data_IF_653904743284
#
_entry.id   IF_653904743284
#
_cell.length_a   1.000
_cell.length_b   1.000
_cell.length_c   1.000
_cell.angle_alpha   90.00
_cell.angle_beta   90.00
_cell.angle_gamma   90.00
#
_symmetry.space_group_name_H-M   'P 1'
#
loop_
_entity.id
_entity.type
_entity.pdbx_description
1 polymer ?
#
# COMPACT_ATOMS: atom_id res chain seq x y z
N UNK A 1 -18.73 96.82 8.21
CA UNK A 1 -18.15 96.32 7.25
C UNK A 1 -17.27 94.91 7.16
N UNK A 2 -18.15 93.32 7.20
CA UNK A 2 -17.07 92.15 7.67
C UNK A 2 -16.53 91.68 7.05
N UNK A 3 -14.85 91.87 6.72
CA UNK A 3 -13.91 90.93 6.04
C UNK A 3 -13.74 89.61 6.68
N UNK A 4 -14.69 88.33 5.80
CA UNK A 4 -14.60 87.19 6.17
C UNK A 4 -13.36 85.88 4.91
N UNK A 5 -12.10 86.25 5.30
CA UNK A 5 -11.48 85.51 4.44
C UNK A 5 -11.51 83.92 4.80
N UNK A 6 -12.32 83.22 4.65
CA UNK A 6 -12.39 82.10 4.53
C UNK A 6 -10.83 81.31 4.11
N UNK A 7 -9.81 80.88 4.47
CA UNK A 7 -8.66 80.35 4.35
C UNK A 7 -9.11 78.65 4.34
N UNK A 8 -9.15 78.10 3.12
CA UNK A 8 -9.11 76.80 3.17
C UNK A 8 -8.47 75.91 3.48
N UNK A 9 -7.84 75.51 4.77
CA UNK A 9 -6.71 74.72 5.36
C UNK A 9 -6.50 73.76 3.94
N UNK A 10 -5.78 73.36 3.50
CA UNK A 10 -4.95 72.35 2.40
C UNK A 10 -4.92 71.46 3.78
N UNK A 11 -5.27 69.78 3.36
CA UNK A 11 -4.85 68.83 3.99
C UNK A 11 -3.55 68.16 4.20
N UNK A 12 -3.20 68.08 5.16
CA UNK A 12 -1.43 67.26 5.69
C UNK A 12 -0.63 66.73 5.13
N UNK A 13 0.66 66.94 4.21
CA UNK A 13 1.45 66.03 3.27
C UNK A 13 1.54 64.79 3.88
N UNK A 14 1.55 64.74 5.52
CA UNK A 14 2.55 63.93 6.33
C UNK A 14 1.47 62.88 6.44
N UNK A 15 0.11 62.75 6.58
CA UNK A 15 -1.09 62.11 6.51
C UNK A 15 -0.92 61.16 5.85
N UNK A 16 -0.76 61.41 4.27
CA UNK A 16 -0.58 60.61 3.06
C UNK A 16 0.64 59.69 3.45
N UNK A 17 1.72 60.29 3.69
CA UNK A 17 2.68 59.14 3.90
C UNK A 17 2.86 58.26 4.58
N UNK A 18 2.51 58.54 5.91
CA UNK A 18 1.96 57.27 6.69
C UNK A 18 0.95 56.20 6.24
N UNK A 19 0.02 56.81 5.49
CA UNK A 19 -0.97 55.85 4.87
C UNK A 19 -0.12 54.89 4.03
N UNK A 20 0.59 55.79 3.01
CA UNK A 20 1.87 54.56 2.18
C UNK A 20 2.77 53.63 2.99
N UNK A 21 2.93 53.97 4.02
CA UNK A 21 4.09 53.13 4.93
C UNK A 21 3.44 52.15 5.01
N UNK A 22 1.76 52.16 5.81
CA UNK A 22 0.75 50.97 6.08
C UNK A 22 0.51 50.45 5.53
N UNK A 23 0.51 51.13 3.82
CA UNK A 23 -0.12 49.99 2.74
C UNK A 23 1.38 49.62 2.70
N UNK A 24 2.42 49.52 2.85
CA UNK A 24 3.98 48.94 2.10
C UNK A 24 4.13 47.67 3.56
N UNK A 25 3.65 48.30 4.67
CA UNK A 25 3.53 47.16 5.30
C UNK A 25 2.79 45.57 5.26
N UNK A 26 1.49 46.40 4.87
CA UNK A 26 0.54 45.38 4.58
C UNK A 26 1.48 44.42 3.41
N UNK A 27 1.52 45.06 2.12
CA UNK A 27 1.64 44.11 1.54
C UNK A 27 2.73 43.06 1.65
N UNK A 28 3.71 43.52 2.53
CA UNK A 28 4.86 42.53 2.86
C UNK A 28 4.25 41.50 3.59
N UNK A 29 3.55 42.13 4.69
CA UNK A 29 2.56 41.10 5.10
C UNK A 29 1.82 40.02 4.40
N UNK A 30 1.22 40.38 3.32
CA UNK A 30 0.66 39.45 2.49
C UNK A 30 1.70 38.59 1.52
N UNK A 31 2.76 39.17 1.23
CA UNK A 31 3.86 38.54 0.76
C UNK A 31 4.05 37.56 1.65
N UNK A 32 4.35 37.46 2.52
CA UNK A 32 4.74 36.13 3.31
C UNK A 32 3.81 35.44 3.60
N UNK A 33 2.76 35.89 3.60
CA UNK A 33 1.51 34.52 3.97
C UNK A 33 1.41 34.45 2.42
N UNK A 34 1.62 34.58 1.20
CA UNK A 34 1.56 33.78 0.01
C UNK A 34 2.48 32.93 -0.27
N UNK A 35 4.17 33.41 0.65
CA UNK A 35 5.36 32.74 0.43
C UNK A 35 4.56 31.10 1.30
N UNK A 36 4.35 31.48 3.10
CA UNK A 36 3.58 30.32 3.60
C UNK A 36 2.71 29.70 3.30
N UNK A 37 1.67 29.87 2.12
CA UNK A 37 0.48 29.58 1.66
C UNK A 37 1.08 28.31 0.50
N UNK A 38 2.53 28.90 -0.17
CA UNK A 38 2.89 27.92 -0.88
C UNK A 38 4.07 26.90 -0.32
N UNK A 39 4.46 27.11 0.44
CA UNK A 39 5.86 26.22 1.45
C UNK A 39 4.44 25.34 1.90
N UNK A 40 3.28 25.56 2.29
CA UNK A 40 2.28 24.42 3.07
C UNK A 40 1.80 23.82 1.91
N UNK A 41 1.50 24.25 0.47
CA UNK A 41 0.92 23.39 -0.32
C UNK A 41 1.84 22.66 -0.97
N UNK A 42 3.42 22.70 -1.39
CA UNK A 42 4.49 21.69 -1.56
C UNK A 42 4.40 20.65 -0.59
N UNK A 43 4.25 20.98 0.68
CA UNK A 43 4.22 19.95 2.10
C UNK A 43 3.48 19.18 1.70
N UNK A 44 1.66 19.60 1.96
CA UNK A 44 1.21 19.03 1.70
C UNK A 44 1.02 17.67 0.12
N UNK A 45 1.60 18.11 -0.62
CA UNK A 45 1.63 18.05 -2.05
C UNK A 45 2.86 16.43 -1.56
N UNK A 46 4.18 16.46 -1.10
CA UNK A 46 4.59 15.74 -0.85
C UNK A 46 4.42 15.03 0.54
N UNK A 47 3.69 15.10 1.43
CA UNK A 47 2.58 14.31 2.19
C UNK A 47 1.92 13.34 1.06
N UNK A 48 1.22 14.03 0.74
CA UNK A 48 0.09 13.12 -0.31
C UNK A 48 1.48 12.03 -1.12
N UNK A 49 2.45 12.45 -1.92
CA UNK A 49 3.24 11.82 -2.61
C UNK A 49 3.73 10.29 -1.84
N UNK A 50 4.16 10.98 -0.84
CA UNK A 50 4.80 9.80 0.11
C UNK A 50 3.62 8.69 0.27
N UNK A 51 2.32 8.90 1.08
CA UNK A 51 1.29 8.32 1.44
C UNK A 51 0.94 7.37 0.14
N UNK A 52 0.99 7.77 -1.22
CA UNK A 52 0.90 7.20 -2.73
C UNK A 52 2.15 6.35 -2.78
N UNK A 53 3.45 6.50 -2.55
CA UNK A 53 4.25 5.42 -2.46
C UNK A 53 4.22 4.25 -1.48
N UNK A 54 4.67 4.64 -0.49
CA UNK A 54 4.20 4.14 0.42
C UNK A 54 3.23 2.63 0.29
N UNK A 55 2.10 3.16 -0.34
CA UNK A 55 0.57 2.42 -0.40
C UNK A 55 0.89 1.28 -1.70
N UNK A 56 1.94 1.92 -2.83
CA UNK A 56 2.58 1.17 -3.61
C UNK A 56 3.39 0.22 -3.27
N UNK A 57 3.86 0.78 -2.06
CA UNK A 57 5.12 -0.45 -1.58
C UNK A 57 4.72 -1.38 -0.90
N UNK A 58 3.45 -1.48 -0.08
CA UNK A 58 2.74 -2.18 0.79
C UNK A 58 2.01 -3.83 -0.80
N UNK A 59 1.51 -2.73 -1.47
CA UNK A 59 0.90 -3.93 -2.40
C UNK A 59 1.31 -4.82 -3.46
N UNK A 60 2.74 -4.26 -3.67
CA UNK A 60 3.85 -5.02 -4.22
C UNK A 60 4.57 -6.52 -3.14
N UNK A 61 5.29 -5.53 -1.90
CA UNK A 61 5.19 -6.20 -0.89
C UNK A 61 4.11 -7.37 -0.87
N UNK A 62 3.28 -7.06 -0.39
CA UNK A 62 2.29 -7.95 -0.28
C UNK A 62 1.86 -9.40 -1.53
N UNK A 63 1.35 -8.71 -2.83
CA UNK A 63 1.57 -9.43 -4.11
C UNK A 63 2.90 -10.24 -3.72
N UNK A 64 3.92 -10.15 -3.68
CA UNK A 64 5.24 -10.77 -3.64
C UNK A 64 4.92 -12.02 -2.83
N UNK A 65 4.45 -11.50 -1.17
CA UNK A 65 4.39 -12.58 -0.02
C UNK A 65 3.31 -13.10 -0.19
N UNK A 66 1.80 -13.37 -1.33
CA UNK A 66 1.34 -14.08 -1.37
C UNK A 66 1.93 -15.28 -2.43
N UNK A 67 2.51 -14.91 -3.58
CA UNK A 67 3.36 -15.48 -4.49
C UNK A 67 4.32 -16.66 -3.61
N UNK A 68 5.04 -16.00 -3.10
CA UNK A 68 6.09 -16.78 -2.10
C UNK A 68 5.07 -18.27 -1.72
N UNK A 69 4.50 -17.33 -0.81
CA UNK A 69 3.19 -18.54 0.04
C UNK A 69 2.77 -19.20 -0.92
N UNK A 70 2.20 -18.70 -2.08
CA UNK A 70 1.51 -20.06 -2.67
C UNK A 70 2.75 -20.74 -3.64
N UNK A 71 3.52 -20.66 -3.65
CA UNK A 71 4.75 -21.64 -4.44
C UNK A 71 5.25 -22.66 -3.09
N UNK A 72 5.55 -21.78 -1.90
CA UNK A 72 5.55 -22.59 -0.86
C UNK A 72 4.93 -23.92 -0.66
N UNK A 73 3.37 -23.45 -0.40
CA UNK A 73 2.38 -24.09 -0.19
C UNK A 73 1.83 -24.99 -1.64
N UNK A 74 2.40 -25.14 -2.48
CA UNK A 74 2.23 -25.89 -3.60
C UNK A 74 3.55 -26.94 -3.39
N UNK A 75 4.90 -26.39 -2.83
CA UNK A 75 5.78 -27.80 -2.79
C UNK A 75 5.17 -28.47 -1.27
N UNK A 76 4.91 -27.71 -0.76
CA UNK A 76 4.74 -28.73 0.95
C UNK A 76 3.35 -29.72 0.35
N UNK A 77 2.43 -29.32 -0.77
CA UNK A 77 1.36 -30.38 -0.52
C UNK A 77 1.66 -31.59 -1.64
N UNK A 78 3.14 -31.00 -2.75
CA UNK A 78 3.71 -31.75 -3.30
C UNK A 78 4.19 -33.04 -2.95
N UNK A 79 4.94 -32.48 -1.64
CA UNK A 79 5.86 -33.54 -0.60
C UNK A 79 4.64 -34.53 0.13
N UNK A 80 3.51 -33.86 0.62
CA UNK A 80 2.43 -34.22 1.24
C UNK A 80 1.66 -36.19 0.33
N UNK A 81 1.50 -35.44 -0.61
CA UNK A 81 0.79 -36.11 -1.84
C UNK A 81 1.74 -37.01 -2.07
N UNK A 82 3.25 -37.07 -2.25
CA UNK A 82 3.98 -37.94 -2.11
C UNK A 82 4.47 -39.02 -0.92
N UNK A 83 4.41 -38.57 0.16
CA UNK A 83 4.33 -39.57 1.50
C UNK A 83 2.78 -40.07 1.61
N UNK A 84 1.76 -39.78 1.07
CA UNK A 84 0.08 -40.55 1.44
C UNK A 84 0.41 -41.47 0.15
N UNK A 85 0.85 -41.14 -0.89
CA UNK A 85 0.72 -41.99 -1.61
C UNK A 85 1.90 -43.79 -1.42
N UNK A 86 3.12 -42.92 -0.95
CA UNK A 86 4.02 -44.16 -0.47
C UNK A 86 3.06 -45.11 0.75
N UNK A 87 2.40 -44.02 1.41
CA UNK A 87 1.88 -44.67 2.87
C UNK A 87 0.82 -45.66 2.19
N UNK A 88 -0.08 -45.72 1.04
CA UNK A 88 -1.23 -46.16 0.47
C UNK A 88 -0.70 -47.53 -0.09
N UNK A 89 0.35 -47.16 -0.76
CA UNK A 89 1.07 -48.44 -1.39
C UNK A 89 1.49 -49.41 -0.25
N UNK A 90 1.66 -49.05 0.27
CA UNK A 90 2.28 -50.18 1.17
C UNK A 90 1.39 -50.57 2.15
N UNK A 91 0.15 -49.94 2.29
CA UNK A 91 -0.70 -50.36 3.00
C UNK A 91 -1.32 -51.56 1.77
N UNK A 92 -1.41 -51.35 1.07
CA UNK A 92 -2.17 -51.98 -0.19
C UNK A 92 -1.10 -53.66 -0.52
N UNK A 93 -0.07 -53.26 -0.68
CA UNK A 93 0.80 -54.06 -0.55
C UNK A 93 0.79 -55.74 0.40
N UNK A 94 0.94 -54.71 1.29
CA UNK A 94 0.20 -56.16 2.92
C UNK A 94 -0.88 -56.43 2.50
N UNK A 95 -1.71 -55.69 2.44
CA UNK A 95 -3.34 -56.36 1.93
C UNK A 95 -3.50 -57.27 1.32
N UNK A 96 -2.45 -57.03 -0.31
CA UNK A 96 -2.43 -58.14 -1.28
C UNK A 96 -1.77 -58.97 -1.10
N UNK A 97 -0.84 -58.92 -0.35
CA UNK A 97 -0.12 -60.37 0.06
C UNK A 97 -0.74 -60.97 1.50
N UNK A 98 -1.59 -60.37 2.06
CA UNK A 98 -2.52 -61.02 2.70
C UNK A 98 -3.59 -62.08 2.22
N UNK A 99 -4.41 -60.98 1.38
CA UNK A 99 -5.55 -61.86 0.77
C UNK A 99 -4.91 -62.99 -0.25
N UNK A 100 -3.42 -62.71 -0.78
CA UNK A 100 -3.40 -63.95 -2.28
C UNK A 100 -2.68 -64.83 -0.84
N UNK A 101 -2.40 -65.16 0.37
CA UNK A 101 -2.08 -66.06 1.00
C UNK A 101 -3.34 -67.21 1.31
N UNK A 102 -4.31 -65.91 1.78
CA UNK A 102 -5.56 -66.60 2.17
C UNK A 102 -6.52 -67.07 0.67
N UNK A 103 -6.18 -66.63 -0.47
CA UNK A 103 -6.56 -67.28 -1.61
C UNK A 103 -5.80 -68.75 -2.19
N UNK A 104 -4.90 -68.10 -1.58
CA UNK A 104 -3.53 -70.15 -2.14
C UNK A 104 -4.32 -71.10 -0.88
N UNK A 105 -4.33 -70.64 0.53
CA UNK A 105 -5.19 -71.82 1.37
C UNK A 105 -6.55 -72.27 0.59
N UNK A 106 -7.29 -71.65 -0.02
CA UNK A 106 -8.33 -71.83 -1.07
C UNK A 106 -8.16 -72.29 -2.23
N UNK A 107 -6.94 -72.78 -2.71
CA UNK A 107 -6.75 -73.29 -3.59
C UNK A 107 -7.06 -72.34 -4.94
N UNK A 108 -7.08 -71.20 -4.50
CA UNK A 108 -7.42 -70.50 -5.59
C UNK A 108 -5.95 -68.63 -5.71
N UNK A 109 -6.24 -68.01 -6.47
CA UNK A 109 -5.43 -67.23 -6.90
C UNK A 109 -6.15 -66.43 -7.70
N UNK A 110 -5.03 -64.56 -7.61
CA UNK A 110 -5.81 -63.45 -8.36
C UNK A 110 -5.26 -64.08 -9.91
N UNK A 111 -5.98 -63.22 -10.28
CA UNK A 111 -5.99 -63.32 -12.36
C UNK A 111 -4.95 -62.65 -12.21
N UNK A 112 -4.28 -63.15 -12.95
CA UNK A 112 -2.62 -61.77 -14.25
C UNK A 112 -2.90 -62.50 -15.44
N UNK A 113 -2.82 -61.59 -16.19
CA UNK A 113 -3.98 -61.68 -17.57
C UNK A 113 -1.82 -61.70 -17.85
N UNK A 114 -1.21 -62.62 -18.60
CA UNK A 114 -0.05 -62.66 -19.41
C UNK A 114 0.27 -61.96 -20.14
N UNK A 115 0.52 -60.94 -20.76
CA UNK A 115 1.20 -60.50 -21.49
C UNK A 115 1.77 -61.51 -22.83
#
# INVERSE_FOLDING_TARGET
MASIEQKAGLPSHNTTHEQILKEEEMLEKVQDFVKLLKSWEHGHAMCLHLLAQEDRCFERARKRQQAEMKEELHYANKQLMMVRRAALRHLLSTEHLQYQLELNHLGKSFYAERL
#
